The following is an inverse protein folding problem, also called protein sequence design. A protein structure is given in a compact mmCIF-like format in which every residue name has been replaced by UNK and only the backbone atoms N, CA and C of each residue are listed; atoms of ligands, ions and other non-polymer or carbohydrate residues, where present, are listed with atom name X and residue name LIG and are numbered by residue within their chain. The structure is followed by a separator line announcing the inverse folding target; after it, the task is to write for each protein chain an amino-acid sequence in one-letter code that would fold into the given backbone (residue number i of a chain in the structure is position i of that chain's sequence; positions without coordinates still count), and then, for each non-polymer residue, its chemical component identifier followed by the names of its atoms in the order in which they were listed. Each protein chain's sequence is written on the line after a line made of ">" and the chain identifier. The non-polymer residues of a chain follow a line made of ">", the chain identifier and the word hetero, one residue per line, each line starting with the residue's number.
data_IF_732541057647
#
_entry.id   IF_732541057647
#
_cell.length_a   1.000
_cell.length_b   1.000
_cell.length_c   1.000
_cell.angle_alpha   90.00
_cell.angle_beta   90.00
_cell.angle_gamma   90.00
#
_symmetry.space_group_name_H-M   'P 1'
#
loop_
_entity.id
_entity.type
_entity.pdbx_description
1 polymer ?
#
# COMPACT_ATOMS: atom_id res chain seq x y z
N UNK A 1 -7.23 7.90 13.28
CA UNK A 1 -7.90 6.69 12.49
C UNK A 1 -9.34 7.25 11.80
N UNK A 2 -10.34 7.87 12.32
CA UNK A 2 -11.39 7.65 11.39
C UNK A 2 -11.13 8.15 9.22
N UNK A 3 -9.87 9.00 9.52
CA UNK A 3 -9.92 9.71 7.70
C UNK A 3 -9.10 8.26 7.54
N UNK A 4 -8.19 7.73 7.97
CA UNK A 4 -7.69 6.55 7.73
C UNK A 4 -8.74 5.13 7.06
N UNK A 5 -9.80 5.44 7.74
CA UNK A 5 -10.65 4.04 7.51
C UNK A 5 -11.77 4.52 6.49
N UNK A 6 -12.31 5.91 6.60
CA UNK A 6 -12.99 6.57 5.58
C UNK A 6 -12.46 6.74 3.90
N UNK A 7 -11.21 6.92 4.16
CA UNK A 7 -10.23 6.68 3.02
C UNK A 7 -9.88 5.22 1.76
N UNK A 8 -10.14 4.42 3.03
CA UNK A 8 -10.09 3.17 2.60
C UNK A 8 -11.42 2.72 2.00
N UNK A 9 -12.91 3.15 2.94
CA UNK A 9 -14.14 2.92 2.62
C UNK A 9 -14.25 3.71 1.22
N UNK A 10 -14.06 5.39 0.99
CA UNK A 10 -14.47 5.21 -0.37
C UNK A 10 -13.96 4.82 -1.49
N UNK A 11 -12.68 4.49 -1.56
CA UNK A 11 -12.08 3.33 -2.26
C UNK A 11 -12.65 2.31 -2.63
N UNK A 12 -13.32 1.38 -1.50
CA UNK A 12 -14.22 0.19 -1.64
C UNK A 12 -15.26 0.77 -2.93
N UNK A 13 -15.90 1.77 -2.28
CA UNK A 13 -17.07 2.12 -3.51
C UNK A 13 -16.32 2.28 -4.78
N UNK A 14 -15.40 2.60 -5.06
CA UNK A 14 -14.84 3.54 -6.16
C UNK A 14 -14.33 2.58 -7.13
N UNK A 15 -13.62 1.34 -6.57
CA UNK A 15 -13.25 -0.10 -6.82
C UNK A 15 -13.84 -0.98 -7.51
N UNK A 16 -15.17 -1.13 -6.39
CA UNK A 16 -16.16 -2.34 -7.67
C UNK A 16 -16.29 -2.20 -8.88
N UNK A 17 -16.05 -1.22 -9.52
CA UNK A 17 -16.34 -0.44 -10.79
C UNK A 17 -15.24 -1.29 -11.51
N UNK A 18 -14.09 -1.47 -10.99
CA UNK A 18 -12.73 -1.46 -12.20
C UNK A 18 -11.49 -2.80 -11.63
N UNK A 19 -11.57 -3.42 -12.50
CA UNK A 19 -10.11 -4.47 -11.95
C UNK A 19 -8.96 -4.03 -11.62
N UNK A 20 -8.87 -3.13 -10.54
CA UNK A 20 -7.40 -2.27 -10.44
C UNK A 20 -6.91 -3.33 -8.77
N UNK A 21 -5.83 -2.63 -8.85
CA UNK A 21 -4.95 -2.88 -7.45
C UNK A 21 -5.21 -1.47 -6.73
N UNK A 22 -5.68 -1.18 -5.73
CA UNK A 22 -5.31 0.00 -4.95
C UNK A 22 -4.46 -0.17 -3.97
N UNK A 23 -3.12 0.92 -3.53
CA UNK A 23 -1.85 1.20 -2.81
C UNK A 23 -3.09 2.02 -2.35
N UNK A 24 -3.19 1.99 -0.42
CA UNK A 24 -3.35 3.32 0.19
C UNK A 24 -2.47 3.55 1.39
N UNK A 25 -1.36 4.62 1.41
CA UNK A 25 -0.63 4.87 2.10
C UNK A 25 -0.63 5.23 3.24
N UNK A 26 -0.64 4.70 4.10
CA UNK A 26 -0.81 5.17 5.75
C UNK A 26 0.23 6.02 6.27
N UNK A 27 0.23 7.26 6.98
CA UNK A 27 1.34 7.92 7.57
C UNK A 27 0.96 7.74 8.85
N UNK A 28 2.20 6.79 9.77
CA UNK A 28 1.81 6.54 10.90
C UNK A 28 3.42 6.23 11.95
N UNK A 29 4.23 7.13 11.38
CA UNK A 29 5.74 7.13 12.45
C UNK A 29 6.22 5.79 12.62
N UNK A 30 6.67 5.20 11.63
CA UNK A 30 7.87 3.71 11.65
C UNK A 30 6.72 2.79 12.74
N UNK A 31 5.18 3.32 13.01
CA UNK A 31 4.59 2.38 14.18
C UNK A 31 3.02 1.76 13.17
N UNK A 32 3.18 0.89 13.10
CA UNK A 32 2.46 0.07 11.92
C UNK A 32 0.43 0.07 13.18
N UNK A 33 0.41 0.79 13.94
CA UNK A 33 -0.76 0.30 14.67
C UNK A 33 -1.99 0.68 13.78
N UNK A 34 -1.60 2.33 13.18
CA UNK A 34 -2.82 3.00 12.34
C UNK A 34 -2.92 2.23 11.30
N UNK A 35 -2.19 1.68 10.52
CA UNK A 35 -2.28 0.86 9.43
C UNK A 35 -3.07 -0.43 9.34
N UNK A 36 -2.59 -0.84 10.69
CA UNK A 36 -3.45 -2.36 10.88
C UNK A 36 -5.12 -1.73 11.36
N UNK A 37 -4.85 -1.32 12.04
CA UNK A 37 -6.62 -0.83 12.96
C UNK A 37 -7.38 -0.36 11.33
N UNK A 38 -6.83 0.64 10.75
CA UNK A 38 -7.67 1.34 9.52
C UNK A 38 -7.54 0.05 8.73
N UNK A 39 -6.66 -0.80 8.26
CA UNK A 39 -7.05 -1.51 7.29
C UNK A 39 -7.89 -2.38 7.84
N UNK A 40 -8.13 -3.30 8.81
CA UNK A 40 -8.93 -3.94 9.48
C UNK A 40 -10.47 -3.55 9.45
N UNK A 41 -10.35 -2.49 10.08
CA UNK A 41 -11.76 -1.44 9.92
C UNK A 41 -12.64 -0.98 8.62
N UNK A 42 -11.47 -0.65 7.64
CA UNK A 42 -11.66 -0.55 6.14
C UNK A 42 -11.78 -1.64 5.49
N UNK A 43 -11.85 -2.74 5.65
CA UNK A 43 -11.76 -3.69 4.76
C UNK A 43 -10.34 -4.11 3.93
N UNK A 44 -9.22 -3.70 4.24
CA UNK A 44 -7.90 -3.69 3.59
C UNK A 44 -7.68 -5.55 3.36
N UNK A 45 -7.59 -5.80 1.78
CA UNK A 45 -7.06 -7.41 1.76
C UNK A 45 -5.74 -7.92 1.86
N UNK A 46 -4.76 -6.78 2.21
CA UNK A 46 -3.84 -7.05 2.18
C UNK A 46 -3.17 -5.84 3.65
N UNK A 47 -2.43 -6.02 4.55
CA UNK A 47 -1.91 -4.98 5.01
C UNK A 47 -0.34 -5.17 5.35
N UNK A 48 0.41 -4.01 5.05
CA UNK A 48 1.97 -4.23 5.38
C UNK A 48 2.48 -3.30 6.31
N UNK A 49 2.96 -4.34 7.20
CA UNK A 49 3.58 -3.36 8.74
C UNK A 49 5.20 -3.23 8.80
N UNK A 50 5.49 -2.18 9.22
CA UNK A 50 6.83 -2.14 9.44
C UNK A 50 7.65 -3.09 10.36
N UNK A 51 6.85 -3.44 11.64
CA UNK A 51 7.15 -4.31 11.66
C UNK A 51 7.31 -5.70 11.92
N UNK A 52 7.15 -5.83 10.39
CA UNK A 52 6.85 -7.26 9.56
C UNK A 52 7.53 -7.01 8.29
N UNK A 53 8.52 -7.54 7.68
CA UNK A 53 9.29 -7.28 6.93
C UNK A 53 8.29 -8.24 5.55
N UNK A 54 7.93 -7.60 4.47
CA UNK A 54 6.72 -8.05 3.62
C UNK A 54 7.98 -9.48 2.78
N UNK A 55 7.40 -10.49 2.32
CA UNK A 55 7.75 -10.86 1.19
C UNK A 55 6.65 -10.66 -0.38
N UNK A 56 7.45 -9.73 -1.33
CA UNK A 56 7.06 -9.47 -2.32
C UNK A 56 6.34 -10.59 -3.06
N UNK A 57 6.50 -11.59 -3.30
CA UNK A 57 5.70 -12.88 -3.72
C UNK A 57 5.06 -13.63 -3.27
N UNK A 58 5.16 -13.35 -1.72
CA UNK A 58 3.56 -13.96 -0.97
C UNK A 58 2.17 -12.94 -1.55
N UNK A 59 3.04 -11.04 -1.56
CA UNK A 59 1.95 -10.38 -1.56
C UNK A 59 1.52 -10.28 -3.21
N UNK A 60 2.12 -10.46 -4.09
CA UNK A 60 1.95 -10.76 -5.97
C UNK A 60 1.05 -12.50 -6.09
N UNK A 61 0.97 -13.41 -5.07
CA UNK A 61 0.55 -14.36 -5.47
C UNK A 61 -0.90 -14.25 -4.51
N UNK A 62 -1.37 -13.31 -3.11
CA UNK A 62 -2.37 -12.90 -2.50
C UNK A 62 -3.38 -12.30 -3.64
N UNK A 63 -2.81 -11.45 -3.99
CA UNK A 63 -3.52 -10.74 -5.23
C UNK A 63 -3.95 -11.62 -6.57
N UNK A 64 -3.04 -12.62 -7.23
CA UNK A 64 -3.48 -13.13 -7.70
C UNK A 64 -4.38 -14.46 -8.04
N UNK A 65 -4.57 -15.00 -6.50
CA UNK A 65 -5.02 -15.56 -5.61
C UNK A 65 -6.52 -15.00 -5.67
N UNK A 66 -6.89 -13.93 -5.89
CA UNK A 66 -7.97 -13.00 -5.23
C UNK A 66 -8.61 -13.01 -7.03
N UNK A 67 -7.82 -12.36 -7.75
CA UNK A 67 -7.83 -12.22 -9.09
C UNK A 67 -8.82 -13.50 -9.75
N UNK A 68 -8.31 -14.77 -9.49
CA UNK A 68 -8.51 -16.12 -9.72
C UNK A 68 -10.03 -16.21 -9.05
N UNK A 69 -10.40 -16.14 -7.95
CA UNK A 69 -11.39 -16.19 -7.22
C UNK A 69 -12.54 -15.27 -7.44
N UNK A 70 -12.41 -13.91 -8.76
CA UNK A 70 -13.12 -13.49 -9.13
C UNK A 70 -13.65 -12.34 -8.30
N UNK A 71 -12.76 -11.85 -7.43
CA UNK A 71 -12.55 -10.16 -6.87
C UNK A 71 -12.14 -9.24 -8.12
N UNK A 72 -12.61 -7.97 -8.35
CA UNK A 72 -12.41 -7.63 -9.43
C UNK A 72 -11.84 -6.29 -8.61
N UNK A 73 -11.24 -6.54 -7.49
CA UNK A 73 -9.90 -5.57 -7.22
C UNK A 73 -9.13 -5.96 -5.82
N UNK A 74 -8.12 -5.70 -5.41
CA UNK A 74 -7.54 -5.67 -4.38
C UNK A 74 -7.06 -4.37 -3.50
N UNK A 75 -7.46 -4.36 -2.14
CA UNK A 75 -6.73 -3.22 -1.92
C UNK A 75 -5.69 -3.39 -0.98
N UNK A 76 -4.62 -2.89 -0.67
CA UNK A 76 -3.57 -3.01 0.57
C UNK A 76 -3.17 -1.91 1.19
N UNK A 77 -3.28 -1.78 2.19
CA UNK A 77 -3.32 -1.12 3.40
C UNK A 77 -1.48 -1.39 3.54
N UNK A 78 -0.75 0.17 3.12
CA UNK A 78 1.01 -0.30 3.45
C UNK A 78 1.26 1.34 4.72
N UNK A 79 2.10 0.52 5.40
CA UNK A 79 2.24 1.74 6.42
C UNK A 79 3.58 2.26 5.78
N UNK A 80 4.09 3.94 5.82
CA UNK A 80 4.85 4.51 5.30
C UNK A 80 6.34 3.99 6.05
N UNK A 81 6.41 3.32 6.78
CA UNK A 81 8.01 2.74 7.43
C UNK A 81 7.86 0.90 6.95
N UNK A 82 6.52 0.39 6.20
CA UNK A 82 7.24 -0.99 5.35
C UNK A 82 7.72 -1.16 4.88
N UNK A 83 8.86 -2.06 4.84
CA UNK A 83 10.38 -2.79 4.68
C UNK A 83 9.72 -3.85 3.96
N UNK A 84 10.41 -4.55 2.92
CA UNK A 84 10.73 -6.08 2.03
C UNK A 84 11.92 -6.51 2.72
N UNK A 85 11.49 -7.81 2.68
CA UNK A 85 12.57 -9.12 3.42
C UNK A 85 13.88 -8.85 3.30
N UNK A 86 14.13 -8.66 2.11
CA UNK A 86 15.67 -8.12 1.11
C UNK A 86 15.86 -6.89 1.72
N UNK A 87 15.20 -5.82 2.11
CA UNK A 87 15.64 -4.64 2.55
C UNK A 87 16.09 -4.17 4.16
N UNK A 88 15.10 -5.62 4.61
CA UNK A 88 15.17 -5.71 5.85
C UNK A 88 16.50 -6.45 6.52
N UNK A 89 17.78 -7.46 5.34
CA UNK A 89 18.68 -7.65 5.94
C UNK A 89 20.11 -6.65 5.80
N UNK A 90 19.38 -5.72 4.77
CA UNK A 90 20.43 -4.50 4.63
C UNK A 90 20.73 -3.39 6.10
N UNK A 91 22.02 -3.18 6.61
CA UNK A 91 22.68 -2.43 7.09
C UNK A 91 21.52 -1.04 7.39
N UNK A 92 21.59 -0.34 8.46
CA UNK A 92 20.82 1.11 8.15
C UNK A 92 21.15 1.81 7.26
N UNK A 93 22.31 2.11 6.57
CA UNK A 93 23.20 2.91 5.86
C UNK A 93 23.54 2.32 4.43
N UNK A 94 23.18 1.02 4.27
CA UNK A 94 22.91 0.86 3.25
C UNK A 94 21.10 1.01 2.59
N UNK A 95 20.65 0.37 3.64
CA UNK A 95 18.92 0.83 3.61
C UNK A 95 18.73 2.72 3.11
N UNK A 96 19.01 3.10 4.00
CA UNK A 96 19.46 4.91 3.47
C UNK A 96 19.85 5.40 2.39
N UNK A 97 20.76 4.99 2.13
CA UNK A 97 21.80 5.24 0.56
C UNK A 97 20.85 4.34 -0.56
N UNK A 98 20.37 3.51 -0.66
CA UNK A 98 19.21 2.77 -1.26
C UNK A 98 17.99 3.55 -1.47
N UNK A 99 17.33 4.02 -0.41
CA UNK A 99 16.11 4.77 -0.76
C UNK A 99 16.85 6.11 -0.56
N UNK A 100 17.80 6.91 -0.66
CA UNK A 100 18.14 8.33 -1.36
C UNK A 100 18.09 8.32 -2.86
N UNK A 101 18.54 6.93 -3.75
CA UNK A 101 19.18 6.89 -4.71
C UNK A 101 17.90 5.90 -5.01
N UNK A 102 16.74 6.31 -4.80
CA UNK A 102 15.51 5.14 -5.44
C UNK A 102 14.88 6.76 -6.18
N UNK A 103 14.53 6.11 -7.40
CA UNK A 103 13.38 7.04 -8.14
C UNK A 103 12.25 7.48 -7.56
N UNK A 104 11.84 6.52 -6.62
CA UNK A 104 10.46 5.99 -6.04
C UNK A 104 10.21 7.14 -4.71
N UNK A 105 9.02 7.70 -4.37
CA UNK A 105 9.14 8.74 -3.15
C UNK A 105 8.50 7.92 -1.99
N UNK A 106 8.17 6.76 -2.18
CA UNK A 106 7.95 6.07 -0.77
C UNK A 106 7.75 4.51 -1.61
N UNK A 107 7.68 3.64 -0.32
CA UNK A 107 7.38 2.11 -0.92
C UNK A 107 6.32 1.42 -1.69
N UNK A 108 5.50 2.41 -1.20
CA UNK A 108 4.08 2.42 -2.10
C UNK A 108 3.69 2.19 -3.30
N UNK A 109 5.32 3.61 -3.96
CA UNK A 109 5.08 3.68 -5.72
C UNK A 109 6.03 2.41 -6.15
N UNK A 110 7.08 2.19 -5.21
CA UNK A 110 8.12 0.89 -5.24
C UNK A 110 7.24 -0.19 -5.94
N UNK A 111 6.51 -0.78 -4.95
CA UNK A 111 5.40 -1.41 -4.47
C UNK A 111 4.26 -1.81 -5.75
N UNK A 112 3.77 -0.41 -6.42
CA UNK A 112 2.73 -0.44 -7.02
C UNK A 112 3.22 -0.98 -8.39
N UNK A 113 4.43 -0.01 -8.69
CA UNK A 113 5.41 -0.26 -9.34
C UNK A 113 5.81 -1.93 -10.20
N UNK A 114 6.01 -2.64 -9.11
CA UNK A 114 6.23 -4.07 -9.16
C UNK A 114 5.41 -4.88 -9.53
N UNK A 115 4.17 -4.78 -8.98
CA UNK A 115 3.24 -5.17 -9.34
C UNK A 115 2.40 -5.02 -10.41
N UNK A 116 2.50 -3.80 -10.82
CA UNK A 116 1.63 -3.54 -12.35
C UNK A 116 2.98 -4.04 -13.37
N UNK A 117 4.09 -4.06 -13.28
CA UNK A 117 4.77 -4.79 -14.26
C UNK A 117 4.94 -6.31 -14.24
N UNK A 118 4.21 -7.08 -12.74
CA UNK A 118 4.32 -8.61 -12.67
C UNK A 118 2.64 -8.96 -13.17
N UNK A 119 2.06 -7.93 -13.36
CA UNK A 119 0.57 -8.41 -13.28
C UNK A 119 -0.11 -7.99 -14.52
N UNK A 120 0.16 -7.12 -15.11
CA UNK A 120 -0.05 -6.08 -16.55
C UNK A 120 -1.38 -5.60 -15.72
N UNK A 121 -1.94 -5.25 -13.97
CA UNK A 121 -2.81 -4.45 -13.69
C UNK A 121 -2.57 -3.14 -13.64
N UNK A 122 -3.65 -1.77 -13.68
CA UNK A 122 -3.30 -0.82 -13.41
C UNK A 122 -3.77 -0.97 -11.57
N UNK A 123 -1.79 -0.13 -11.16
CA UNK A 123 -2.04 0.03 -10.03
C UNK A 123 -2.30 1.52 -9.76
N UNK A 124 -3.15 2.13 -8.70
CA UNK A 124 -3.74 3.31 -8.01
C UNK A 124 -2.99 3.15 -6.69
N UNK A 125 -2.44 4.26 -6.63
CA UNK A 125 -1.65 4.80 -5.26
C UNK A 125 -2.27 5.95 -4.40
N UNK A 126 -3.10 6.23 -3.43
CA UNK A 126 -3.50 7.23 -2.18
C UNK A 126 -2.53 7.38 -1.42
N UNK A 127 -2.43 8.39 -0.98
CA UNK A 127 -1.48 8.35 0.26
C UNK A 127 -2.72 9.47 1.21
N UNK A 128 -2.64 8.53 2.55
CA UNK A 128 -4.13 9.16 3.12
C UNK A 128 -3.23 10.25 4.26
N UNK A 129 -2.48 10.43 4.50
CA UNK A 129 -1.59 11.28 5.63
C UNK A 129 -1.85 12.76 4.50
N UNK A 130 -1.86 12.70 3.50
CA UNK A 130 -1.86 14.35 3.17
C UNK A 130 -3.20 15.08 2.86
N UNK A 131 -4.27 14.21 3.23
CA UNK A 131 -5.36 14.72 3.03
C UNK A 131 -6.11 15.95 4.42
N UNK A 132 -5.55 15.83 5.38
CA UNK A 132 -4.89 17.58 6.09
C UNK A 132 -4.60 18.25 5.33
N UNK A 133 -4.00 18.00 4.59
CA UNK A 133 -2.86 19.40 4.03
C UNK A 133 -3.69 20.26 2.28
N UNK A 134 -4.43 19.27 1.68
CA UNK A 134 -4.86 19.14 0.15
C UNK A 134 -6.41 18.59 0.02
N UNK A 135 -7.29 20.00 0.67
CA UNK A 135 -8.73 19.66 0.75
C UNK A 135 -9.09 20.09 -0.73
N UNK A 136 -8.10 20.07 -2.08
CA UNK A 136 -8.32 20.81 -3.26
C UNK A 136 -7.82 19.76 -4.38
N UNK A 137 -7.32 18.71 -4.09
CA UNK A 137 -6.83 17.89 -4.91
C UNK A 137 -7.69 16.35 -5.31
N UNK A 138 -9.03 16.11 -5.66
CA UNK A 138 -9.58 14.96 -5.50
C UNK A 138 -8.85 13.65 -5.88
N UNK A 139 -9.04 12.88 -5.23
CA UNK A 139 -8.90 11.45 -5.35
C UNK A 139 -9.62 11.10 -6.97
N UNK A 140 -8.86 11.48 -7.64
CA UNK A 140 -9.45 10.81 -8.76
C UNK A 140 -8.37 9.99 -10.23
#
# INVERSE_FOLDING_TARGET
>A
MDIATNAIDCIHTTAASHGRVFIVELMGHKVGWLTLHAGIAGGADIILLPEIPYNFDAVLMAVKQRNKAGKRFSILAVAEGAISQEDAQLSKKEYQKKKANSPFPSVSYELGKKIQDALGQEVRICCAGSYAARRQSGCL
#
